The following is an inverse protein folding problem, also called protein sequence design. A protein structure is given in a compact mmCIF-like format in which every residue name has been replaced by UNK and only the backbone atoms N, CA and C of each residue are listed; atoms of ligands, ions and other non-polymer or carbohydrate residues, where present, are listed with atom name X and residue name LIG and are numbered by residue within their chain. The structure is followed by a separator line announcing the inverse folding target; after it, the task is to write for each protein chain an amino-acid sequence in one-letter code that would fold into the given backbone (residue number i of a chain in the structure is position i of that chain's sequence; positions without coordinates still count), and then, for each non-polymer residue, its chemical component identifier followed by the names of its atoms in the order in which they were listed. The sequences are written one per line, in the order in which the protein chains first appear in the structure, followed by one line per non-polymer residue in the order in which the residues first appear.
data_IF_251668323094
#
_entry.id   IF_251668323094
#
_cell.length_a   1.000
_cell.length_b   1.000
_cell.length_c   1.000
_cell.angle_alpha   90.00
_cell.angle_beta   90.00
_cell.angle_gamma   90.00
#
_symmetry.space_group_name_H-M   'P 1'
#
loop_
_entity.id
_entity.type
_entity.pdbx_description
1 polymer ?
#
# COMPACT_ATOMS: atom_id res chain seq x y z
N UNK A 1 -39.35 50.86 -37.33
CA UNK A 1 -38.67 49.73 -37.56
C UNK A 1 -36.91 50.60 -37.89
N UNK A 2 -36.06 49.12 -38.14
CA UNK A 2 -34.72 49.54 -37.88
C UNK A 2 -33.94 49.53 -36.47
N UNK A 3 -33.28 48.60 -36.14
CA UNK A 3 -32.69 47.36 -36.40
C UNK A 3 -32.19 46.21 -35.49
N UNK A 4 -32.12 45.14 -35.41
CA UNK A 4 -31.64 44.33 -34.27
C UNK A 4 -30.20 44.49 -34.36
N UNK A 5 -29.95 43.63 -32.12
CA UNK A 5 -29.28 42.65 -32.19
C UNK A 5 -27.46 43.51 -32.51
N UNK A 6 -27.35 43.08 -31.33
CA UNK A 6 -25.38 43.03 -30.90
C UNK A 6 -25.33 43.21 -29.65
N UNK A 7 -25.08 41.31 -29.50
CA UNK A 7 -24.66 41.22 -28.03
C UNK A 7 -23.60 42.26 -27.18
N UNK A 8 -23.90 42.31 -25.75
CA UNK A 8 -22.93 42.57 -25.03
C UNK A 8 -22.32 40.92 -24.33
N UNK A 9 -20.89 41.03 -25.29
CA UNK A 9 -20.21 39.94 -24.78
C UNK A 9 -19.19 40.69 -24.50
N UNK A 10 -19.16 40.35 -22.66
CA UNK A 10 -18.17 40.58 -21.72
C UNK A 10 -17.63 39.32 -21.51
N UNK A 11 -16.01 39.38 -22.14
CA UNK A 11 -15.54 37.98 -22.05
C UNK A 11 -15.38 37.57 -20.32
N UNK A 12 -16.29 36.82 -20.62
CA UNK A 12 -15.74 36.05 -19.37
C UNK A 12 -14.38 35.50 -19.05
N UNK A 13 -13.80 35.17 -17.68
CA UNK A 13 -12.74 35.53 -17.25
C UNK A 13 -12.28 33.70 -17.83
N UNK A 14 -11.15 33.76 -18.95
CA UNK A 14 -10.66 32.65 -19.35
C UNK A 14 -10.62 31.55 -18.19
N UNK A 15 -10.52 30.79 -18.02
CA UNK A 15 -10.63 29.69 -16.70
C UNK A 15 -8.80 29.51 -16.46
N UNK A 16 -8.38 29.71 -15.07
CA UNK A 16 -6.99 29.73 -15.09
C UNK A 16 -7.05 28.61 -14.80
N UNK A 17 -5.48 28.33 -15.29
CA UNK A 17 -4.67 27.24 -15.61
C UNK A 17 -5.14 26.29 -14.32
N UNK A 18 -5.60 24.70 -14.40
CA UNK A 18 -6.18 24.03 -13.40
C UNK A 18 -5.04 23.17 -12.93
N UNK A 19 -4.46 23.92 -11.75
CA UNK A 19 -3.09 22.88 -10.87
C UNK A 19 -3.19 21.38 -11.18
N UNK A 20 -2.49 20.72 -12.13
CA UNK A 20 -2.21 19.57 -12.27
C UNK A 20 -2.09 19.06 -11.13
N UNK A 21 -2.60 18.20 -9.83
CA UNK A 21 -1.82 17.88 -8.49
C UNK A 21 -0.89 16.32 -9.24
N UNK A 22 0.50 16.80 -8.76
CA UNK A 22 1.63 15.75 -9.11
C UNK A 22 0.93 14.77 -8.39
N UNK A 23 1.31 13.57 -9.23
CA UNK A 23 0.89 12.26 -9.10
C UNK A 23 1.41 11.70 -7.48
N UNK A 24 0.75 11.38 -6.96
CA UNK A 24 1.21 10.91 -5.58
C UNK A 24 2.30 9.89 -5.73
N UNK A 25 3.34 9.87 -4.56
CA UNK A 25 4.64 9.26 -4.86
C UNK A 25 4.47 7.97 -5.05
N UNK A 26 4.55 6.98 -6.38
CA UNK A 26 4.27 5.68 -5.95
C UNK A 26 5.57 4.69 -4.98
N UNK A 27 5.40 3.91 -4.29
CA UNK A 27 6.24 2.99 -3.01
C UNK A 27 6.93 2.58 -3.78
N UNK A 28 8.22 2.41 -3.51
CA UNK A 28 9.27 2.31 -4.62
C UNK A 28 9.81 0.52 -4.03
N UNK A 29 9.84 0.14 -2.44
CA UNK A 29 10.04 -1.52 -2.03
C UNK A 29 9.26 -1.96 -3.12
N UNK A 30 10.14 -3.32 -3.38
CA UNK A 30 9.52 -4.52 -4.11
C UNK A 30 8.78 -4.92 -3.28
N UNK A 31 7.70 -6.00 -4.74
CA UNK A 31 7.07 -7.05 -3.72
C UNK A 31 7.58 -7.91 -2.55
N UNK A 32 6.89 -7.86 -1.48
CA UNK A 32 7.45 -8.51 -0.47
C UNK A 32 7.08 -10.30 -0.98
N UNK A 33 8.33 -10.96 -0.77
CA UNK A 33 8.48 -12.45 -1.05
C UNK A 33 8.48 -13.45 0.06
N UNK A 34 8.30 -14.66 0.03
CA UNK A 34 8.31 -15.44 1.05
C UNK A 34 9.10 -15.42 1.73
N UNK A 35 10.62 -15.22 1.48
CA UNK A 35 12.21 -15.09 2.22
C UNK A 35 12.28 -13.60 3.25
N UNK A 36 11.72 -12.61 2.83
CA UNK A 36 11.65 -11.24 2.89
C UNK A 36 10.36 -11.52 4.14
N UNK A 37 9.14 -12.39 4.00
CA UNK A 37 8.59 -12.11 5.57
C UNK A 37 8.90 -13.02 6.39
N UNK A 38 9.45 -14.10 5.94
CA UNK A 38 10.17 -14.89 7.08
C UNK A 38 11.16 -14.38 7.66
N UNK A 39 12.03 -13.22 7.15
CA UNK A 39 12.48 -12.07 7.98
C UNK A 39 12.23 -11.27 8.95
N UNK A 40 11.54 -10.86 8.29
CA UNK A 40 10.69 -9.92 9.02
C UNK A 40 10.18 -9.83 10.31
N UNK A 41 9.17 -11.81 10.05
CA UNK A 41 8.42 -12.50 11.11
C UNK A 41 9.36 -12.81 12.01
N UNK A 42 10.85 -13.59 11.74
CA UNK A 42 11.57 -13.56 12.98
C UNK A 42 12.37 -12.75 13.32
N UNK A 43 12.30 -11.38 12.61
CA UNK A 43 12.95 -10.21 13.38
C UNK A 43 11.65 -9.53 14.99
N UNK A 44 10.80 -9.81 14.18
CA UNK A 44 9.58 -8.80 15.12
C UNK A 44 9.34 -10.40 16.17
N UNK A 45 9.02 -11.39 16.23
CA UNK A 45 8.71 -12.55 16.68
C UNK A 45 10.04 -13.77 17.17
N UNK A 46 10.88 -13.60 17.50
CA UNK A 46 11.66 -13.81 17.86
C UNK A 46 11.78 -15.04 18.32
N UNK A 47 11.02 -15.47 19.61
CA UNK A 47 10.57 -16.52 20.22
C UNK A 47 9.21 -17.60 19.60
N UNK A 48 8.53 -17.14 18.51
CA UNK A 48 7.80 -17.81 18.08
C UNK A 48 8.35 -18.46 16.75
N UNK A 49 7.15 -19.80 16.03
CA UNK A 49 7.99 -20.44 15.51
C UNK A 49 7.98 -20.05 14.37
N UNK A 50 9.59 -20.74 13.37
CA UNK A 50 9.70 -20.23 11.88
C UNK A 50 8.43 -20.23 11.24
N UNK A 51 8.43 -19.17 10.06
CA UNK A 51 7.27 -19.12 9.03
C UNK A 51 7.84 -20.32 8.14
N UNK A 52 6.85 -21.45 7.91
CA UNK A 52 7.37 -22.29 7.15
C UNK A 52 7.20 -22.33 5.60
N UNK A 53 5.75 -21.63 5.36
CA UNK A 53 5.50 -20.89 4.15
C UNK A 53 4.18 -19.46 4.38
N UNK A 54 4.51 -18.40 3.15
CA UNK A 54 3.70 -17.21 3.39
C UNK A 54 3.95 -17.16 1.76
N UNK A 55 2.68 -16.53 1.81
CA UNK A 55 1.84 -15.88 1.03
C UNK A 55 1.21 -14.26 0.49
N UNK A 56 1.91 -13.29 0.26
CA UNK A 56 1.97 -11.68 0.51
C UNK A 56 1.31 -11.33 -0.82
N UNK A 57 0.03 -10.74 -0.94
CA UNK A 57 -0.75 -10.32 -1.72
C UNK A 57 -0.77 -8.69 -1.79
N UNK A 58 -0.61 -8.10 -2.55
CA UNK A 58 -0.98 -6.38 -2.80
C UNK A 58 -1.84 -6.29 -3.56
N UNK A 59 -2.92 -5.63 -3.51
CA UNK A 59 -3.99 -4.87 -4.39
C UNK A 59 -3.18 -3.64 -5.23
N UNK A 60 -3.29 -3.60 -6.43
CA UNK A 60 -2.67 -2.51 -7.34
C UNK A 60 -3.27 -1.23 -6.16
N UNK A 61 -2.11 -0.61 -6.33
CA UNK A 61 -2.70 0.98 -5.76
C UNK A 61 -2.64 1.05 -4.00
N UNK A 62 -2.69 -0.11 -3.51
CA UNK A 62 -2.50 -0.93 -1.87
C UNK A 62 -1.34 -0.09 -1.22
N UNK A 63 -1.28 0.53 -0.28
CA UNK A 63 -0.20 1.48 0.53
C UNK A 63 0.33 -0.33 1.49
N UNK A 64 -0.41 -0.85 1.63
CA UNK A 64 -0.04 -2.31 2.59
C UNK A 64 -0.56 -3.76 1.68
N UNK A 65 0.11 -4.56 1.92
CA UNK A 65 0.26 -6.33 1.63
C UNK A 65 -0.11 -6.99 3.00
N UNK A 66 -1.07 -7.88 2.21
CA UNK A 66 -1.35 -8.82 3.61
C UNK A 66 -0.67 -10.26 3.17
N UNK A 67 -0.38 -10.86 4.23
CA UNK A 67 0.24 -12.07 4.14
C UNK A 67 -0.40 -13.37 5.05
N UNK A 68 -0.80 -14.17 4.14
CA UNK A 68 -1.28 -15.55 4.74
C UNK A 68 0.25 -16.30 4.72
N UNK A 69 0.26 -16.87 6.62
CA UNK A 69 1.85 -17.35 6.72
C UNK A 69 1.68 -18.89 7.64
N UNK A 70 1.86 -20.24 7.03
CA UNK A 70 2.30 -20.89 8.26
C UNK A 70 3.23 -21.30 9.31
N UNK A 71 3.21 -21.31 10.30
CA UNK A 71 4.09 -21.75 10.93
C UNK A 71 4.50 -22.88 11.59
N UNK A 72 5.75 -23.36 12.01
CA UNK A 72 6.41 -24.71 11.55
C UNK A 72 6.25 -25.94 11.08
N UNK A 73 4.70 -26.40 11.63
CA UNK A 73 4.62 -27.38 10.59
C UNK A 73 3.30 -27.56 9.63
N UNK A 74 2.86 -26.00 9.74
CA UNK A 74 1.53 -25.25 9.61
C UNK A 74 1.82 -25.57 7.86
N UNK A 75 1.37 -26.13 6.74
CA UNK A 75 1.31 -25.80 5.38
C UNK A 75 0.20 -25.13 4.85
N UNK A 76 -0.90 -24.43 5.84
CA UNK A 76 -2.54 -24.67 5.62
C UNK A 76 -2.42 -22.80 5.39
N UNK A 77 -1.77 -22.04 5.87
CA UNK A 77 -1.48 -20.16 6.05
C UNK A 77 -2.43 -19.89 7.08
N UNK A 78 -2.62 -20.70 8.18
CA UNK A 78 -3.48 -20.22 8.86
C UNK A 78 -3.63 -19.40 9.77
N UNK A 79 -2.61 -18.40 9.54
CA UNK A 79 -1.53 -16.97 10.24
C UNK A 79 -2.30 -15.86 8.62
N UNK A 80 -2.30 -14.69 9.43
CA UNK A 80 -2.67 -13.45 8.99
C UNK A 80 -1.52 -12.31 9.34
N UNK A 81 -1.25 -11.99 8.70
CA UNK A 81 0.00 -10.53 9.05
C UNK A 81 -0.21 -8.73 8.06
N UNK A 82 -0.27 -7.85 8.18
CA UNK A 82 -0.45 -6.99 7.23
C UNK A 82 1.24 -6.13 7.19
N UNK A 83 1.74 -6.54 6.15
CA UNK A 83 2.67 -5.19 6.26
C UNK A 83 2.60 -3.92 5.68
N UNK A 84 3.28 -3.06 6.03
CA UNK A 84 3.28 -1.87 5.94
C UNK A 84 4.70 -1.03 5.40
N UNK A 85 4.54 -0.18 4.42
CA UNK A 85 6.05 0.73 4.53
C UNK A 85 6.39 1.44 5.76
N UNK A 86 7.68 1.29 6.01
CA UNK A 86 8.43 1.96 6.61
C UNK A 86 8.09 3.50 6.42
N UNK A 87 8.97 4.78 7.06
CA UNK A 87 8.88 6.05 6.94
C UNK A 87 9.49 6.44 5.74
N UNK A 88 10.37 5.68 5.10
CA UNK A 88 11.26 5.73 4.03
C UNK A 88 10.24 5.84 2.95
N UNK A 89 9.79 4.52 3.19
CA UNK A 89 8.17 4.06 1.79
C UNK A 89 9.81 2.83 0.85
N UNK A 90 10.99 2.29 1.64
CA UNK A 90 11.90 1.52 0.87
C UNK A 90 11.66 0.10 1.39
N UNK A 91 11.82 0.09 2.67
CA UNK A 91 11.24 -1.28 2.99
C UNK A 91 9.85 -1.41 3.85
N UNK A 92 9.40 -3.24 4.20
CA UNK A 92 8.52 -3.50 4.28
C UNK A 92 8.54 -3.60 6.27
N UNK A 93 7.37 -3.50 7.18
CA UNK A 93 7.65 -3.90 8.03
C UNK A 93 5.99 -4.48 8.28
N UNK A 94 6.09 -4.96 9.71
CA UNK A 94 4.78 -5.77 10.19
C UNK A 94 4.10 -4.77 10.71
N UNK A 95 2.93 -4.47 10.35
CA UNK A 95 2.48 -3.01 11.21
C UNK A 95 1.42 -3.39 12.39
N UNK A 96 1.51 -5.09 12.71
CA UNK A 96 1.15 -4.97 14.50
C UNK A 96 1.70 -6.57 15.03
N UNK A 97 3.08 -5.92 15.42
CA UNK A 97 3.36 -6.94 15.73
C UNK A 97 3.10 -8.00 16.69
N UNK A 98 2.86 -6.97 17.87
CA UNK A 98 2.19 -7.53 19.20
C UNK A 98 0.90 -8.55 18.55
N UNK A 99 0.12 -8.05 17.88
CA UNK A 99 -0.98 -9.26 17.45
C UNK A 99 -0.44 -10.47 16.74
N UNK A 100 0.34 -10.22 15.52
CA UNK A 100 1.14 -11.22 14.75
C UNK A 100 1.84 -12.08 15.70
N UNK A 101 2.57 -11.73 16.64
CA UNK A 101 3.42 -12.52 17.76
C UNK A 101 2.42 -13.59 18.28
N UNK A 102 1.32 -12.67 18.52
CA UNK A 102 0.44 -14.06 19.69
C UNK A 102 -0.60 -14.53 18.51
N UNK A 103 -0.74 -15.05 17.45
CA UNK A 103 -1.19 -15.75 16.74
C UNK A 103 -0.95 -17.31 16.92
#
# INVERSE_FOLDING_TARGET
MFALAACGEEPAPEPAPAEVAAPEPTPSAPAPDEELFAQLYAAACPEAEPVSTSVCRRAMGAETVSCEFGLGEDEYLRNDATLELDETGEAWAIADADAVCSQ
#
